data_IF_076567592521
#
_entry.id   IF_076567592521
#
_cell.length_a   1.000
_cell.length_b   1.000
_cell.length_c   1.000
_cell.angle_alpha   90.00
_cell.angle_beta   90.00
_cell.angle_gamma   90.00
#
_symmetry.space_group_name_H-M   'P 1'
#
loop_
_entity.id
_entity.type
_entity.pdbx_description
1 polymer ?
#
# COMPACT_ATOMS: atom_id res chain seq x y z
N UNK A 1 -11.99 -7.28 -13.03
CA UNK A 1 -11.67 -7.00 -11.92
C UNK A 1 -11.51 -7.68 -11.01
N UNK A 2 -10.49 -7.55 -10.35
CA UNK A 2 -9.69 -9.35 -9.39
C UNK A 2 -9.39 -8.55 -8.01
N UNK A 3 -9.49 -9.50 -6.94
CA UNK A 3 -9.31 -8.95 -5.82
C UNK A 3 -7.30 -10.06 -5.06
N UNK A 4 -6.77 -9.16 -4.94
CA UNK A 4 -5.66 -10.04 -4.71
C UNK A 4 -4.76 -9.87 -3.54
N UNK A 5 -4.32 -10.50 -2.71
CA UNK A 5 -4.25 -10.63 -1.20
C UNK A 5 -2.81 -11.50 -1.22
N UNK A 6 -1.81 -10.51 -0.28
CA UNK A 6 -0.03 -10.48 -0.08
C UNK A 6 -0.28 -10.42 1.75
N UNK A 7 0.80 -11.51 2.10
CA UNK A 7 1.18 -11.00 3.12
C UNK A 7 2.97 -11.39 2.95
N UNK A 8 3.17 -10.31 4.05
CA UNK A 8 4.04 -9.75 4.63
C UNK A 8 5.14 -9.94 6.03
N UNK A 9 6.20 -10.47 6.07
CA UNK A 9 6.52 -10.44 7.60
C UNK A 9 7.50 -9.12 7.38
N UNK A 10 6.45 -8.53 8.93
CA UNK A 10 7.09 -7.00 8.98
C UNK A 10 7.34 -6.82 10.69
N UNK A 11 8.28 -6.28 11.26
CA UNK A 11 8.16 -5.73 12.59
C UNK A 11 7.99 -4.60 13.05
N UNK A 12 7.76 -3.69 12.70
CA UNK A 12 7.66 -2.06 13.05
C UNK A 12 6.53 -1.53 12.31
N UNK A 13 5.31 -1.77 13.63
CA UNK A 13 4.26 -1.45 13.54
C UNK A 13 4.10 0.47 12.99
N UNK A 14 3.14 0.81 12.00
CA UNK A 14 2.75 2.45 11.65
C UNK A 14 2.59 2.96 13.15
N UNK A 15 2.89 4.18 13.46
CA UNK A 15 2.57 5.12 14.60
C UNK A 15 1.17 5.40 14.17
N UNK A 16 0.40 5.57 12.82
CA UNK A 16 -1.15 6.09 12.80
C UNK A 16 -1.77 5.62 11.21
N UNK A 17 -3.04 6.15 11.12
CA UNK A 17 -3.24 6.20 10.25
C UNK A 17 -2.91 6.69 8.90
N UNK A 18 -2.89 6.12 7.38
CA UNK A 18 -3.05 7.04 6.78
C UNK A 18 -4.00 6.86 5.03
N UNK A 19 -4.20 7.58 4.60
CA UNK A 19 -4.89 7.88 3.28
C UNK A 19 -3.99 8.54 2.29
N UNK A 20 -3.98 8.11 1.22
CA UNK A 20 -3.75 9.05 0.24
C UNK A 20 -4.52 8.47 -1.42
N UNK A 21 -3.98 9.13 -2.24
CA UNK A 21 -4.55 8.74 -3.36
C UNK A 21 -6.35 9.43 -3.81
N UNK A 22 -6.94 8.63 -4.39
CA UNK A 22 -8.02 8.47 -4.99
C UNK A 22 -8.47 7.56 -6.29
N UNK A 23 -9.54 7.10 -6.80
CA UNK A 23 -9.58 6.27 -7.37
C UNK A 23 -10.32 6.71 -9.16
N UNK A 24 -9.57 7.33 -9.41
CA UNK A 24 -9.28 7.48 -10.50
C UNK A 24 -8.64 7.10 -11.90
N UNK A 25 -9.09 7.31 -13.53
CA UNK A 25 -8.52 6.39 -14.39
C UNK A 25 -6.92 6.56 -14.01
N UNK A 26 -6.12 5.52 -14.00
CA UNK A 26 -4.74 5.75 -14.14
C UNK A 26 -3.76 6.48 -12.74
N UNK A 27 -4.92 6.14 -11.30
CA UNK A 27 -4.54 6.28 -10.40
C UNK A 27 -5.00 5.09 -9.65
N UNK A 28 -5.07 4.91 -7.87
CA UNK A 28 -5.56 3.83 -7.46
C UNK A 28 -5.25 5.28 -5.82
N UNK A 29 -6.28 4.69 -4.74
CA UNK A 29 -5.86 5.11 -3.24
C UNK A 29 -5.24 3.98 -2.50
N UNK A 30 -4.69 4.70 -1.20
CA UNK A 30 -4.37 3.67 0.13
C UNK A 30 -5.04 3.74 0.98
N UNK A 31 -5.44 2.70 1.92
CA UNK A 31 -5.72 3.23 3.09
C UNK A 31 -5.23 2.39 3.73
N UNK A 32 -4.10 2.87 5.17
CA UNK A 32 -2.97 2.58 5.51
C UNK A 32 -3.07 2.17 6.90
N UNK A 33 -3.43 1.56 7.72
CA UNK A 33 -3.65 1.24 9.29
C UNK A 33 -2.68 0.23 10.26
N UNK A 34 -2.32 0.76 11.14
CA UNK A 34 -1.14 0.20 12.04
C UNK A 34 -1.78 -1.58 12.42
N UNK A 35 -0.88 -2.26 11.87
CA UNK A 35 -1.02 -4.02 12.46
C UNK A 35 -0.51 -4.40 13.78
N UNK A 36 -1.48 -4.88 14.38
CA UNK A 36 -1.20 -5.90 15.97
C UNK A 36 -0.53 -6.87 15.71
N UNK A 37 -0.26 -7.45 14.71
CA UNK A 37 0.85 -8.60 14.44
C UNK A 37 1.81 -8.02 13.68
N UNK A 38 3.10 -8.75 14.08
CA UNK A 38 4.50 -8.54 13.49
C UNK A 38 4.25 -8.90 11.49
N UNK A 39 3.15 -8.58 10.74
CA UNK A 39 3.15 -8.71 9.53
C UNK A 39 2.53 -7.17 8.92
N UNK A 40 2.34 -7.27 7.84
CA UNK A 40 1.56 -6.46 6.69
C UNK A 40 0.52 -7.85 6.08
N UNK A 41 -0.49 -7.11 5.97
CA UNK A 41 -1.82 -7.77 5.05
C UNK A 41 -1.93 -6.51 4.01
N UNK A 42 -2.39 -7.31 2.57
CA UNK A 42 -2.03 -6.10 1.76
C UNK A 42 -3.35 -6.76 1.06
N UNK A 43 -4.32 -5.87 0.69
CA UNK A 43 -5.60 -6.04 -0.23
C UNK A 43 -5.66 -5.48 -1.50
N UNK A 44 -5.45 -5.56 -2.94
CA UNK A 44 -5.45 -4.99 -3.84
C UNK A 44 -6.91 -5.03 -4.27
N UNK A 45 -7.92 -3.90 -4.98
CA UNK A 45 -8.72 -4.14 -5.96
C UNK A 45 -8.55 -3.66 -6.99
N UNK A 46 -8.17 -4.39 -8.11
CA UNK A 46 -7.84 -3.59 -9.72
C UNK A 46 -8.55 -3.93 -10.62
N UNK A 47 -9.01 -3.04 -11.35
CA UNK A 47 -9.78 -2.74 -12.21
C UNK A 47 -8.74 -3.79 -13.61
N UNK A 48 -7.46 -4.20 -13.54
CA UNK A 48 -6.40 -4.81 -14.13
C UNK A 48 -6.36 -6.31 -14.55
N UNK A 49 -6.93 -6.60 -14.85
CA UNK A 49 -6.77 -8.51 -14.85
C UNK A 49 -5.85 -8.62 -15.34
N UNK A 50 -5.03 -10.35 -14.43
CA UNK A 50 -3.76 -11.08 -15.04
C UNK A 50 -2.64 -10.01 -14.62
N UNK A 51 -2.79 -8.96 -13.88
CA UNK A 51 -1.41 -8.14 -13.39
C UNK A 51 -0.96 -9.04 -12.03
N UNK A 52 -1.55 -9.57 -11.89
CA UNK A 52 -0.75 -10.38 -10.34
C UNK A 52 0.26 -10.48 -9.83
N UNK A 53 1.08 -11.56 -10.74
CA UNK A 53 2.36 -11.05 -11.04
C UNK A 53 3.16 -9.87 -10.92
N UNK A 54 2.95 -8.80 -11.40
CA UNK A 54 3.38 -7.28 -11.08
C UNK A 54 3.03 -7.14 -10.23
N UNK A 55 2.14 -6.78 -9.28
CA UNK A 55 1.93 -6.53 -7.87
C UNK A 55 2.70 -7.62 -6.92
N UNK A 56 2.97 -8.69 -7.26
CA UNK A 56 3.53 -9.73 -6.43
C UNK A 56 4.69 -9.25 -6.31
N UNK A 57 5.66 -8.89 -7.58
CA UNK A 57 6.78 -7.97 -7.46
C UNK A 57 6.99 -6.75 -7.00
N UNK A 58 6.13 -6.03 -7.56
CA UNK A 58 5.89 -4.61 -6.86
C UNK A 58 5.76 -4.40 -5.53
N UNK A 59 5.04 -5.37 -4.84
CA UNK A 59 4.79 -5.22 -3.34
C UNK A 59 6.17 -5.82 -2.35
N UNK A 60 6.55 -7.16 -2.64
CA UNK A 60 8.18 -7.82 -2.64
C UNK A 60 8.92 -6.91 -2.77
N UNK A 61 8.73 -5.81 -3.28
CA UNK A 61 10.01 -4.82 -3.81
C UNK A 61 10.45 -3.83 -2.59
N UNK A 62 8.81 -3.58 -2.19
CA UNK A 62 8.35 -2.40 -1.40
C UNK A 62 8.76 -2.87 -0.04
N UNK A 63 8.53 -3.85 -0.06
CA UNK A 63 8.26 -4.69 1.59
C UNK A 63 9.79 -4.96 1.69
N UNK A 64 10.72 -5.37 0.75
CA UNK A 64 12.39 -5.82 1.24
C UNK A 64 13.19 -4.50 1.42
N UNK A 65 12.11 -3.31 1.42
CA UNK A 65 12.89 -1.98 1.89
C UNK A 65 12.19 -1.34 2.88
N UNK A 66 10.99 -1.61 3.22
CA UNK A 66 10.46 -0.95 4.29
C UNK A 66 10.13 -1.98 5.07
N UNK A 67 10.41 -2.48 6.17
CA UNK A 67 10.17 -3.20 7.41
C UNK A 67 8.62 -2.48 8.04
N UNK A 68 7.20 -2.51 7.53
CA UNK A 68 6.51 -1.63 8.24
C UNK A 68 5.27 -2.87 8.46
N UNK A 69 4.99 -2.95 9.70
CA UNK A 69 3.39 -4.11 9.77
C UNK A 69 2.30 -2.99 10.21
N UNK A 70 1.26 -3.36 8.62
CA UNK A 70 0.31 -2.43 8.66
C UNK A 70 -0.74 -3.49 7.78
N UNK A 71 -2.24 -3.09 8.32
CA UNK A 71 -3.17 -3.50 7.05
C UNK A 71 -3.24 -2.53 5.61
N UNK A 72 -3.50 -3.11 4.98
CA UNK A 72 -2.92 -1.88 3.47
C UNK A 72 -4.33 -2.30 2.61
N UNK A 73 -5.38 -1.50 2.71
CA UNK A 73 -6.26 -1.36 1.21
C UNK A 73 -5.87 -0.81 -0.01
N UNK A 74 -5.72 -1.34 -1.24
CA UNK A 74 -5.43 -0.51 -2.66
C UNK A 74 -6.35 -0.83 -3.21
N UNK A 75 -7.48 0.08 -3.82
CA UNK A 75 -8.31 0.64 -4.68
C UNK A 75 -7.84 1.26 -5.82
N UNK A 76 -7.57 0.18 -7.17
CA UNK A 76 -6.57 0.81 -8.06
C UNK A 76 -7.79 0.94 -9.68
N UNK A 77 -7.54 2.05 -10.18
CA UNK A 77 -7.68 2.10 -11.76
C UNK A 77 -7.45 2.42 -12.59
N UNK A 78 -6.09 0.80 -12.28
CA UNK A 78 -5.03 1.04 -13.87
C UNK A 78 -3.83 1.97 -13.46
N UNK A 79 -3.19 2.38 -12.37
CA UNK A 79 -2.32 3.21 -12.18
C UNK A 79 -1.13 2.05 -12.40
N UNK A 80 -0.13 3.18 -13.44
CA UNK A 80 0.97 2.24 -13.62
C UNK A 80 2.22 2.19 -12.48
N UNK A 81 2.91 0.83 -12.46
CA UNK A 81 3.39 0.41 -11.64
C UNK A 81 4.27 1.45 -10.62
N UNK A 82 4.73 3.02 -11.07
CA UNK A 82 5.46 4.28 -10.68
C UNK A 82 4.56 4.67 -9.99
N UNK A 83 3.21 5.05 -10.83
CA UNK A 83 2.13 5.69 -9.65
C UNK A 83 1.98 4.80 -8.53
N UNK A 84 1.94 3.38 -8.58
CA UNK A 84 1.20 2.72 -7.31
C UNK A 84 2.13 2.53 -6.26
N UNK A 85 3.81 2.48 -6.84
CA UNK A 85 5.15 2.61 -5.88
C UNK A 85 5.13 4.51 -5.34
N UNK A 86 5.01 5.14 -6.10
CA UNK A 86 4.90 6.97 -5.35
C UNK A 86 3.82 7.22 -4.33
N UNK A 87 2.42 6.47 -4.92
CA UNK A 87 1.57 6.61 -3.58
C UNK A 87 1.62 5.59 -2.28
N UNK A 88 2.22 4.39 -2.70
CA UNK A 88 2.52 3.49 -1.25
C UNK A 88 3.89 4.76 -0.40
N UNK A 89 5.07 5.22 -0.86
CA UNK A 89 6.03 6.26 -0.08
C UNK A 89 5.21 7.18 0.18
N UNK A 90 4.26 7.58 -0.03
CA UNK A 90 3.52 9.26 0.51
C UNK A 90 2.77 8.42 1.19
N UNK A 91 1.72 7.28 1.58
CA UNK A 91 1.48 6.40 2.27
C UNK A 91 2.24 6.27 3.67
N UNK A 92 3.13 6.51 3.13
CA UNK A 92 4.53 5.48 4.27
C UNK A 92 4.86 6.84 4.84
N UNK A 93 5.09 8.10 4.63
CA UNK A 93 5.74 9.44 4.85
C UNK A 93 4.22 9.47 5.58
N UNK A 94 3.07 9.97 4.78
CA UNK A 94 1.67 10.50 5.68
C UNK A 94 1.78 9.36 7.20
N UNK A 95 2.06 8.22 7.14
CA UNK A 95 1.81 7.58 8.32
C UNK A 95 3.09 7.95 9.58
N UNK A 96 4.47 7.87 8.99
CA UNK A 96 5.87 8.37 9.92
C UNK A 96 5.50 9.69 10.41
N UNK A 97 4.85 10.61 9.33
CA UNK A 97 4.86 11.74 9.91
C UNK A 97 4.35 12.56 11.13
N UNK A 98 4.90 13.25 12.15
CA UNK A 98 4.08 13.88 12.91
C UNK A 98 3.62 15.21 12.70
N UNK A 99 2.12 15.42 12.79
CA UNK A 99 1.54 16.24 12.26
C UNK A 99 2.53 17.56 12.89
N UNK A 100 3.28 18.36 12.31
CA UNK A 100 3.66 19.31 12.21
C UNK A 100 2.04 20.10 11.81
N UNK A 101 1.44 20.79 13.09
CA UNK A 101 0.20 21.45 12.86
C UNK A 101 0.71 22.97 12.74
N UNK A 102 0.69 23.68 11.43
CA UNK A 102 1.04 25.01 11.20
C UNK A 102 -0.32 25.44 11.24
#
# INVERSE_FOLDING_TARGET
METLTFKFNATKSVPKHAYVGVVASGDLEILLEPSKEEKAYVVVRTASDGFGETWKNLLDRFFAVHDIAANIEINDFGATPGMVSMRLLQALEVCSSEKTER
#
